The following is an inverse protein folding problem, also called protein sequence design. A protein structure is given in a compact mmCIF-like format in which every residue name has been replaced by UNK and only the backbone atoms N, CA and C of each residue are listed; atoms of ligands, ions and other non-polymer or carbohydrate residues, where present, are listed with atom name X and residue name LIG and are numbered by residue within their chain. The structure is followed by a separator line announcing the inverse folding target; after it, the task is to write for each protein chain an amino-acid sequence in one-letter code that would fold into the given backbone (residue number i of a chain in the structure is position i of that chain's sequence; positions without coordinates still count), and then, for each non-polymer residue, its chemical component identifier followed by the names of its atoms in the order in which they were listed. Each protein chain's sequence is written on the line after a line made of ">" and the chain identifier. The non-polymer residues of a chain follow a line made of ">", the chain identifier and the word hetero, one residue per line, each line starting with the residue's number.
data_IF_911530783705
#
_entry.id   IF_911530783705
#
_cell.length_a   1.000
_cell.length_b   1.000
_cell.length_c   1.000
_cell.angle_alpha   90.00
_cell.angle_beta   90.00
_cell.angle_gamma   90.00
#
_symmetry.space_group_name_H-M   'P 1'
#
loop_
_entity.id
_entity.type
_entity.pdbx_description
1 polymer ?
#
# COMPACT_ATOMS: atom_id res chain seq x y z
N UNK A 1 -37.63 19.94 -10.21
CA UNK A 1 -36.27 19.85 -10.43
C UNK A 1 -35.81 20.18 -11.67
N UNK A 2 -34.57 20.23 -12.09
CA UNK A 2 -34.37 21.01 -13.65
C UNK A 2 -33.79 19.02 -13.98
N UNK A 3 -34.19 19.09 -15.24
CA UNK A 3 -34.14 17.74 -15.62
C UNK A 3 -32.56 17.58 -16.69
N UNK A 4 -31.78 17.05 -16.45
CA UNK A 4 -30.38 17.33 -16.66
C UNK A 4 -30.02 16.16 -18.07
N UNK A 5 -30.89 14.98 -18.08
CA UNK A 5 -30.56 13.78 -18.56
C UNK A 5 -30.24 14.29 -19.97
N UNK A 6 -30.92 15.68 -20.85
CA UNK A 6 -30.51 15.80 -21.86
C UNK A 6 -29.31 17.00 -22.00
N UNK A 7 -28.77 17.19 -21.17
CA UNK A 7 -27.13 17.77 -21.16
C UNK A 7 -26.45 17.15 -20.89
N UNK A 8 -26.58 15.89 -19.97
CA UNK A 8 -25.64 14.71 -19.82
C UNK A 8 -25.50 14.31 -21.25
N UNK A 9 -26.08 13.61 -22.01
CA UNK A 9 -26.13 12.83 -23.16
C UNK A 9 -25.42 13.88 -24.51
N UNK A 10 -26.01 15.07 -24.18
CA UNK A 10 -25.33 16.24 -25.33
C UNK A 10 -23.81 16.14 -25.16
N UNK A 11 -23.30 16.64 -23.85
CA UNK A 11 -21.83 16.39 -23.16
C UNK A 11 -20.93 15.47 -23.60
N UNK A 12 -21.80 13.95 -23.35
CA UNK A 12 -21.49 12.36 -23.52
C UNK A 12 -20.66 12.53 -25.52
N UNK A 13 -21.58 13.36 -25.94
CA UNK A 13 -21.06 13.45 -27.41
C UNK A 13 -19.58 13.51 -27.71
N UNK A 14 -19.33 14.55 -26.81
CA UNK A 14 -18.18 15.54 -26.87
C UNK A 14 -16.79 14.89 -25.73
N UNK A 15 -17.24 14.62 -24.59
CA UNK A 15 -16.79 14.08 -23.01
C UNK A 15 -17.48 12.69 -22.88
N UNK A 16 -16.76 11.68 -22.83
CA UNK A 16 -17.13 10.58 -23.03
C UNK A 16 -17.96 9.93 -21.28
N UNK A 17 -16.91 10.61 -20.41
CA UNK A 17 -16.95 10.49 -19.17
C UNK A 17 -18.08 11.31 -18.97
N UNK A 18 -19.01 12.26 -19.20
CA UNK A 18 -19.88 13.24 -18.78
C UNK A 18 -21.67 12.11 -18.23
N UNK A 19 -21.46 12.39 -16.87
CA UNK A 19 -22.80 11.90 -16.52
C UNK A 19 -23.26 12.57 -15.59
N UNK A 20 -24.04 12.26 -14.97
CA UNK A 20 -25.36 13.27 -14.09
C UNK A 20 -24.71 12.23 -12.58
N UNK A 21 -24.44 12.95 -11.70
CA UNK A 21 -23.48 12.69 -10.60
C UNK A 21 -24.40 11.57 -9.53
N UNK A 22 -26.04 11.43 -9.38
CA UNK A 22 -27.13 10.96 -9.00
C UNK A 22 -26.61 9.04 -9.53
N UNK A 23 -26.26 9.12 -10.97
CA UNK A 23 -26.07 7.33 -11.50
C UNK A 23 -24.73 6.88 -10.81
N UNK A 24 -24.87 5.75 -10.45
CA UNK A 24 -24.88 4.94 -9.36
C UNK A 24 -23.05 5.65 -9.22
N UNK A 25 -22.82 4.88 -7.82
CA UNK A 25 -21.25 4.95 -7.49
C UNK A 25 -20.61 4.24 -8.31
N UNK A 26 -19.55 4.69 -9.09
CA UNK A 26 -18.69 3.19 -9.43
C UNK A 26 -18.03 2.90 -8.05
N UNK A 27 -18.69 1.48 -8.25
CA UNK A 27 -17.71 0.28 -7.46
C UNK A 27 -16.74 0.42 -7.42
N UNK A 28 -15.65 0.78 -6.85
CA UNK A 28 -14.37 0.97 -6.89
C UNK A 28 -13.87 -0.46 -6.56
N UNK A 29 -13.04 -1.34 -7.30
CA UNK A 29 -12.36 -2.34 -7.20
C UNK A 29 -10.97 -2.06 -6.78
N UNK A 30 -10.33 -2.83 -6.14
CA UNK A 30 -9.17 -3.14 -4.51
C UNK A 30 -8.42 -4.37 -4.87
N UNK A 31 -7.07 -4.14 -5.11
CA UNK A 31 -6.09 -5.58 -5.22
C UNK A 31 -5.80 -5.46 -3.26
N UNK A 32 -6.19 -6.22 -2.61
CA UNK A 32 -5.77 -6.61 -1.57
C UNK A 32 -4.32 -6.29 -1.44
N UNK A 33 -3.64 -5.88 -0.30
CA UNK A 33 -2.60 -5.76 -0.04
C UNK A 33 -1.36 -6.74 0.60
N UNK A 34 -2.39 -8.09 0.94
CA UNK A 34 -1.96 -8.99 1.44
C UNK A 34 -2.26 -9.26 3.00
N UNK A 35 -2.56 -8.10 3.43
CA UNK A 35 -2.68 -7.74 5.03
C UNK A 35 -3.99 -7.25 5.82
N UNK A 36 -4.88 -7.53 6.17
CA UNK A 36 -6.20 -7.20 6.75
C UNK A 36 -5.75 -6.26 7.29
N UNK A 37 -4.80 -5.66 7.87
CA UNK A 37 -5.30 -4.15 8.87
C UNK A 37 -4.71 -3.59 8.17
N UNK A 38 -3.64 -3.59 6.83
CA UNK A 38 -3.43 -2.55 5.65
C UNK A 38 -4.51 -2.41 4.87
N UNK A 39 -5.50 -3.50 4.26
CA UNK A 39 -6.44 -3.27 3.64
C UNK A 39 -7.41 -2.65 4.45
N UNK A 40 -7.54 -2.65 5.46
CA UNK A 40 -8.68 -1.35 6.23
C UNK A 40 -8.06 -0.06 6.51
N UNK A 41 -6.48 0.25 6.75
CA UNK A 41 -6.54 1.45 7.11
C UNK A 41 -6.50 2.01 5.32
N UNK A 42 -6.61 1.47 4.14
CA UNK A 42 -6.71 1.41 3.04
C UNK A 42 -8.00 2.20 2.17
N UNK A 43 -8.82 1.23 2.85
CA UNK A 43 -9.89 1.57 2.83
C UNK A 43 -10.74 0.56 1.27
N UNK A 44 -9.86 -0.94 2.01
CA UNK A 44 -10.05 -1.82 0.79
C UNK A 44 -9.27 -2.57 -0.15
N UNK A 45 -7.76 -1.65 -0.16
CA UNK A 45 -6.43 -2.09 -0.69
C UNK A 45 -5.98 -0.81 -1.82
N UNK A 46 -5.43 -1.91 -2.49
CA UNK A 46 -4.66 -0.74 -3.77
C UNK A 46 -5.95 -0.53 -5.18
N UNK A 47 -6.26 0.54 -5.24
CA UNK A 47 -7.45 0.74 -5.81
C UNK A 47 -7.11 0.84 -7.40
N UNK A 48 -7.80 -0.07 -8.44
CA UNK A 48 -7.78 -0.10 -10.01
C UNK A 48 -8.51 1.69 -10.28
N UNK A 49 -7.71 2.24 -11.60
CA UNK A 49 -8.11 3.64 -11.31
C UNK A 49 -7.13 4.59 -11.09
N UNK A 50 -6.00 4.51 -10.39
CA UNK A 50 -6.18 5.54 -9.59
C UNK A 50 -4.10 4.70 -9.43
N UNK A 51 -3.78 5.72 -8.49
CA UNK A 51 -1.93 6.05 -8.56
C UNK A 51 -1.78 5.19 -6.86
N UNK A 52 -0.90 4.88 -6.52
CA UNK A 52 -0.60 4.87 -5.14
C UNK A 52 0.65 5.04 -4.91
N UNK A 53 1.03 5.99 -3.76
CA UNK A 53 2.61 5.83 -3.43
C UNK A 53 3.20 5.10 -2.38
N UNK A 54 4.04 4.34 -2.54
CA UNK A 54 4.49 3.70 -0.87
C UNK A 54 5.99 4.51 -1.01
N UNK A 55 6.16 5.06 0.06
CA UNK A 55 7.18 6.48 0.63
C UNK A 55 7.89 5.57 2.14
N UNK A 56 9.44 5.73 1.98
CA UNK A 56 10.09 5.35 2.88
C UNK A 56 11.33 5.14 2.56
N UNK A 57 12.32 4.70 3.70
CA UNK A 57 13.80 4.87 3.68
C UNK A 57 14.00 3.04 3.33
N UNK A 58 15.30 2.90 2.97
CA UNK A 58 15.28 1.50 2.49
C UNK A 58 15.03 0.90 3.66
N UNK A 59 15.02 -0.42 3.00
CA UNK A 59 14.59 -1.73 3.77
C UNK A 59 13.16 -1.82 4.25
N UNK A 60 12.47 -0.80 3.77
CA UNK A 60 10.82 -0.11 4.82
C UNK A 60 9.73 -0.80 3.78
N UNK A 61 10.22 -2.29 3.19
CA UNK A 61 9.13 -3.46 2.79
C UNK A 61 8.62 -2.33 0.85
N UNK A 62 8.75 -1.17 0.68
CA UNK A 62 8.08 -0.86 -0.59
C UNK A 62 8.31 -1.37 -1.74
N UNK A 63 9.55 -2.33 -2.25
CA UNK A 63 9.66 -2.99 -3.03
C UNK A 63 9.35 -3.96 -2.63
N UNK A 64 8.87 -4.98 -2.02
CA UNK A 64 7.77 -6.70 -1.30
C UNK A 64 7.02 -6.06 -1.76
N UNK A 65 6.10 -4.91 -1.24
CA UNK A 65 5.08 -4.39 -1.58
C UNK A 65 4.58 -4.28 -2.90
N UNK A 66 5.35 -3.78 -3.74
CA UNK A 66 4.97 -3.25 -4.79
C UNK A 66 4.76 -4.99 -5.80
N UNK A 67 6.06 -6.11 -5.38
CA UNK A 67 5.78 -7.63 -5.54
C UNK A 67 4.65 -8.05 -5.45
N UNK A 68 3.94 -7.68 -4.23
CA UNK A 68 2.64 -8.41 -3.22
C UNK A 68 1.47 -8.11 -4.09
N UNK A 69 1.51 -6.47 -4.36
CA UNK A 69 0.35 -6.48 -5.34
C UNK A 69 -0.17 -7.07 -6.62
N UNK A 70 1.38 -6.67 -7.34
CA UNK A 70 1.05 -7.83 -8.49
C UNK A 70 0.86 -9.42 -8.25
N UNK A 71 1.28 -10.05 -7.28
CA UNK A 71 0.67 -11.22 -7.22
C UNK A 71 -0.58 -11.58 -7.15
N UNK A 72 -1.31 -10.41 -5.81
CA UNK A 72 -2.58 -10.40 -5.70
C UNK A 72 -3.55 -9.96 -6.90
N UNK A 73 -2.98 -9.31 -7.69
CA UNK A 73 -3.90 -8.80 -8.95
C UNK A 73 -3.67 -9.49 -9.59
N UNK A 74 -2.52 -10.67 -10.04
CA UNK A 74 -2.39 -12.00 -10.76
C UNK A 74 -3.39 -12.89 -10.52
N UNK A 75 -3.26 -13.16 -9.17
CA UNK A 75 -4.15 -13.84 -8.64
C UNK A 75 -5.61 -14.24 -8.67
N UNK A 76 -6.42 -12.62 -8.39
CA UNK A 76 -7.79 -12.36 -8.00
C UNK A 76 -7.85 -12.19 -9.35
N UNK A 77 -7.54 -11.13 -10.28
CA UNK A 77 -7.95 -10.84 -11.21
C UNK A 77 -7.18 -10.88 -13.04
N UNK A 78 -6.83 -11.68 -13.04
CA UNK A 78 -5.77 -12.96 -14.26
C UNK A 78 -5.17 -11.32 -14.54
N UNK A 79 -4.82 -9.99 -14.10
CA UNK A 79 -4.32 -9.04 -14.04
C UNK A 79 -2.56 -9.28 -15.37
N UNK A 80 -2.14 -8.69 -15.99
CA UNK A 80 -0.78 -8.03 -16.45
C UNK A 80 -0.46 -7.23 -15.28
N UNK A 81 0.81 -7.91 -15.04
CA UNK A 81 1.96 -7.00 -14.31
C UNK A 81 2.77 -6.68 -15.06
N UNK A 82 2.99 -5.28 -15.04
CA UNK A 82 4.25 -4.32 -15.50
C UNK A 82 5.19 -3.55 -14.68
N UNK A 83 6.28 -3.97 -14.78
CA UNK A 83 7.21 -3.39 -13.44
C UNK A 83 8.17 -2.90 -14.45
N UNK A 84 8.93 -1.74 -13.73
CA UNK A 84 9.71 -1.39 -14.11
C UNK A 84 10.87 -1.25 -12.62
N UNK A 85 11.69 -2.22 -12.69
CA UNK A 85 12.48 -2.39 -11.21
C UNK A 85 13.54 -1.82 -12.13
N UNK A 86 13.64 -0.56 -11.37
CA UNK A 86 15.20 0.32 -11.64
C UNK A 86 16.11 0.10 -10.34
N UNK A 87 15.50 -0.65 -9.03
CA UNK A 87 16.10 -0.81 -7.80
C UNK A 87 17.28 -1.98 -7.99
N UNK A 88 16.55 -2.73 -9.29
CA UNK A 88 16.75 -4.67 -9.51
C UNK A 88 16.20 -5.17 -8.29
N UNK A 89 15.69 -5.00 -7.41
CA UNK A 89 14.94 -5.90 -6.65
C UNK A 89 14.08 -7.06 -7.08
N UNK A 90 13.77 -6.92 -7.83
CA UNK A 90 12.86 -8.34 -8.70
C UNK A 90 13.58 -9.41 -9.18
N UNK A 91 13.76 -10.63 -8.53
CA UNK A 91 14.03 -12.16 -8.75
C UNK A 91 13.32 -12.74 -9.30
N UNK A 92 12.86 -13.73 -10.03
CA UNK A 92 12.36 -14.71 -10.57
C UNK A 92 12.48 -15.30 -9.54
N UNK A 93 13.13 -16.08 -8.79
CA UNK A 93 12.95 -17.45 -7.89
C UNK A 93 11.78 -16.62 -6.52
N UNK A 94 12.25 -15.45 -6.49
CA UNK A 94 11.70 -14.32 -5.05
C UNK A 94 10.16 -14.06 -5.70
N UNK A 95 10.19 -13.93 -6.70
CA UNK A 95 8.02 -13.47 -7.34
C UNK A 95 7.25 -14.48 -7.24
N UNK A 96 8.29 -16.10 -7.97
CA UNK A 96 7.63 -17.21 -7.66
C UNK A 96 7.06 -17.65 -6.20
N UNK A 97 8.07 -17.16 -5.04
CA UNK A 97 7.90 -17.52 -3.78
C UNK A 97 6.35 -16.39 -3.24
N UNK A 98 6.08 -15.10 -3.88
CA UNK A 98 5.46 -14.45 -3.68
C UNK A 98 3.91 -14.73 -4.43
N UNK A 99 4.04 -15.42 -5.04
CA UNK A 99 3.08 -15.65 -6.00
C UNK A 99 2.78 -15.40 -7.20
N UNK A 100 4.03 -14.71 -7.66
CA UNK A 100 3.64 -14.24 -8.69
C UNK A 100 3.58 -14.89 -10.23
N UNK A 101 3.03 -14.82 -11.21
CA UNK A 101 3.19 -15.62 -12.10
C UNK A 101 4.03 -15.07 -12.86
N UNK A 102 5.13 -15.28 -13.49
CA UNK A 102 6.03 -14.74 -14.21
C UNK A 102 5.25 -14.82 -15.81
N UNK A 103 4.82 -15.59 -16.40
CA UNK A 103 3.96 -15.66 -17.78
C UNK A 103 3.48 -14.55 -17.86
N UNK A 104 3.09 -13.65 -16.93
CA UNK A 104 2.02 -12.67 -16.64
C UNK A 104 2.85 -11.21 -16.66
N UNK A 105 3.93 -11.37 -16.41
CA UNK A 105 5.03 -10.37 -16.12
C UNK A 105 5.57 -9.87 -17.04
N UNK A 106 5.51 -8.47 -17.54
CA UNK A 106 6.69 -7.56 -18.39
C UNK A 106 7.69 -6.88 -17.42
N UNK A 107 8.61 -7.21 -17.29
CA UNK A 107 9.80 -6.33 -16.45
C UNK A 107 10.60 -5.50 -17.67
N UNK A 108 11.09 -4.45 -17.13
CA UNK A 108 12.13 -3.72 -17.70
C UNK A 108 13.28 -3.46 -16.58
N UNK A 109 14.28 -3.67 -17.00
CA UNK A 109 15.97 -4.06 -15.61
C UNK A 109 16.15 -2.31 -15.96
N UNK A 110 17.34 -2.15 -14.72
CA UNK A 110 17.86 -0.76 -14.97
C UNK A 110 18.63 -0.50 -16.05
N UNK A 111 19.31 -1.42 -16.59
CA UNK A 111 20.12 -1.15 -18.26
C UNK A 111 18.69 -1.09 -19.32
N UNK A 112 17.65 -1.07 -19.09
CA UNK A 112 16.60 -0.84 -20.22
C UNK A 112 15.92 0.89 -20.25
N UNK A 113 15.92 0.89 -18.94
CA UNK A 113 15.23 2.22 -18.48
C UNK A 113 16.34 2.98 -17.82
N UNK A 114 17.19 3.59 -18.26
CA UNK A 114 18.33 4.56 -17.54
C UNK A 114 17.90 5.67 -16.81
N UNK A 115 16.81 6.36 -17.94
CA UNK A 115 16.32 7.46 -16.92
C UNK A 115 14.98 7.48 -17.03
N UNK A 116 14.27 8.41 -16.01
CA UNK A 116 12.36 8.45 -15.97
C UNK A 116 11.66 8.69 -16.89
N UNK A 117 12.40 9.36 -18.37
CA UNK A 117 11.47 9.38 -19.59
C UNK A 117 11.92 7.71 -20.20
N UNK A 118 12.47 7.18 -19.94
CA UNK A 118 12.43 5.58 -20.59
C UNK A 118 11.84 4.57 -19.61
N UNK A 119 11.74 4.81 -18.51
CA UNK A 119 10.79 4.33 -17.42
C UNK A 119 9.50 4.19 -17.64
N UNK A 120 8.63 5.92 -17.52
CA UNK A 120 7.59 6.06 -18.14
C UNK A 120 6.58 5.79 -19.60
N UNK A 121 8.02 5.77 -20.66
CA UNK A 121 7.87 5.03 -21.72
C UNK A 121 7.44 3.82 -22.28
N UNK A 122 8.33 2.88 -21.23
CA UNK A 122 8.18 1.38 -21.25
C UNK A 122 6.67 1.31 -20.82
N UNK A 123 6.54 1.88 -19.40
CA UNK A 123 4.92 1.67 -18.74
C UNK A 123 3.84 1.64 -19.97
N UNK A 124 4.07 3.28 -20.20
CA UNK A 124 2.73 3.42 -21.54
C UNK A 124 2.58 2.78 -22.24
N UNK A 125 4.25 2.08 -23.17
CA UNK A 125 4.11 1.49 -24.36
C UNK A 125 3.22 0.39 -23.78
N UNK A 126 3.77 -0.85 -22.82
CA UNK A 126 3.14 -1.95 -22.25
C UNK A 126 1.85 -1.68 -21.88
N UNK A 127 0.81 -0.52 -21.26
CA UNK A 127 -0.16 -0.55 -21.41
C UNK A 127 -0.85 -0.93 -22.62
N UNK A 128 -0.02 0.57 -23.66
CA UNK A 128 -0.84 0.36 -24.97
C UNK A 128 -0.75 -1.03 -25.86
N UNK A 129 0.07 -1.74 -25.33
CA UNK A 129 0.16 -2.88 -26.02
C UNK A 129 -0.61 -3.90 -25.39
N UNK A 130 -0.67 -4.26 -24.31
CA UNK A 130 -1.28 -4.41 -23.61
C UNK A 130 -3.14 -4.51 -23.73
N UNK A 131 -3.59 -3.30 -23.96
CA UNK A 131 -4.76 -2.86 -24.39
C UNK A 131 -5.35 -3.47 -25.85
N UNK A 132 -4.20 -3.40 -26.72
CA UNK A 132 -4.12 -3.51 -28.48
C UNK A 132 -4.38 -4.97 -28.27
N UNK A 133 -4.17 -6.29 -27.58
CA UNK A 133 -3.74 -7.74 -27.78
C UNK A 133 -4.94 -7.84 -26.54
N UNK A 134 -5.02 -7.32 -25.34
CA UNK A 134 -6.09 -7.76 -24.49
C UNK A 134 -7.15 -6.48 -24.08
N UNK A 135 -8.37 -6.18 -24.54
CA UNK A 135 -8.55 -4.97 -24.23
C UNK A 135 -9.53 -4.64 -23.01
N UNK A 136 -10.10 -5.94 -22.42
CA UNK A 136 -10.72 -5.53 -21.24
C UNK A 136 -9.69 -5.88 -19.81
N UNK A 137 -8.62 -6.68 -19.98
CA UNK A 137 -7.66 -7.23 -18.69
C UNK A 137 -7.15 -6.32 -17.78
N UNK A 138 -7.47 -6.79 -16.21
CA UNK A 138 -6.45 -5.95 -15.98
C UNK A 138 -4.89 -5.51 -15.62
N UNK A 139 -4.53 -4.77 -15.56
CA UNK A 139 -2.99 -4.26 -15.67
C UNK A 139 -2.81 -3.70 -14.39
N UNK A 140 -1.30 -4.29 -13.53
CA UNK A 140 -0.88 -3.68 -12.16
C UNK A 140 0.27 -3.25 -12.77
N UNK A 141 0.97 -1.80 -12.89
CA UNK A 141 2.14 -1.53 -12.48
C UNK A 141 2.65 -0.87 -11.48
N UNK A 142 3.89 -1.71 -11.54
CA UNK A 142 4.72 -1.45 -9.74
C UNK A 142 6.06 -0.50 -10.68
N UNK A 143 6.49 0.39 -10.27
CA UNK A 143 7.76 1.42 -10.06
C UNK A 143 8.58 1.71 -9.34
N UNK A 144 9.82 1.33 -9.57
CA UNK A 144 10.44 0.39 -8.34
C UNK A 144 12.13 1.27 -8.33
N UNK A 145 12.33 2.06 -8.53
CA UNK A 145 11.84 3.05 -8.01
C UNK A 145 12.41 4.55 -8.68
N UNK A 146 11.23 5.81 -8.43
CA UNK A 146 11.51 6.89 -8.85
C UNK A 146 12.43 7.73 -8.53
N UNK A 147 12.89 7.29 -7.16
CA UNK A 147 14.31 7.65 -6.99
C UNK A 147 15.58 7.02 -7.75
N UNK A 148 15.70 5.90 -8.03
CA UNK A 148 16.81 5.27 -8.76
C UNK A 148 16.89 5.79 -9.76
N UNK A 149 16.28 6.50 -10.88
CA UNK A 149 16.89 7.47 -12.30
C UNK A 149 17.96 7.89 -11.86
N UNK A 150 18.76 7.34 -13.13
CA UNK A 150 19.79 8.48 -12.71
C UNK A 150 20.25 9.74 -12.98
N UNK A 151 21.33 10.14 -11.62
CA UNK A 151 21.60 11.67 -12.00
C UNK A 151 22.96 10.85 -13.41
N UNK A 152 22.70 12.54 -14.28
CA UNK A 152 23.75 12.30 -15.50
C UNK A 152 25.17 12.71 -14.89
N UNK A 153 25.98 11.41 -15.14
CA UNK A 153 27.19 11.05 -14.37
C UNK A 153 28.31 12.57 -14.78
N UNK A 154 27.81 13.59 -15.65
CA UNK A 154 28.18 14.71 -15.88
C UNK A 154 27.79 16.35 -15.35
N UNK A 155 26.43 16.38 -14.76
CA UNK A 155 26.03 16.94 -14.93
C UNK A 155 25.83 17.20 -13.32
N UNK A 156 26.78 17.79 -12.24
CA UNK A 156 26.26 17.86 -10.98
C UNK A 156 26.17 19.21 -10.54
N UNK A 157 24.94 19.83 -10.82
CA UNK A 157 24.58 21.27 -10.21
C UNK A 157 23.28 21.76 -11.00
N UNK A 158 22.94 21.04 -11.90
CA UNK A 158 21.37 21.47 -12.77
C UNK A 158 20.11 20.42 -12.90
N UNK A 159 20.95 19.57 -12.39
CA UNK A 159 19.95 17.75 -12.64
C UNK A 159 18.71 17.68 -11.59
N UNK A 160 18.85 18.17 -10.51
CA UNK A 160 17.61 17.55 -9.85
C UNK A 160 15.88 18.05 -10.35
N UNK A 161 16.14 19.36 -11.04
CA UNK A 161 14.80 20.27 -11.97
C UNK A 161 14.21 19.84 -13.15
N UNK A 162 15.34 19.40 -13.76
CA UNK A 162 15.37 17.90 -14.53
C UNK A 162 14.64 16.53 -14.46
N UNK A 163 15.14 16.31 -13.85
CA UNK A 163 14.54 15.14 -12.95
C UNK A 163 12.98 15.01 -12.54
N UNK A 164 13.18 16.41 -11.55
CA UNK A 164 11.64 16.54 -11.05
C UNK A 164 10.37 16.78 -12.49
N UNK A 165 10.92 17.38 -13.77
CA UNK A 165 10.11 17.88 -14.53
C UNK A 165 9.78 16.91 -15.51
N UNK A 166 10.68 15.65 -15.67
CA UNK A 166 10.25 14.02 -16.67
C UNK A 166 9.66 13.87 -15.87
N UNK A 167 9.56 13.44 -14.36
CA UNK A 167 8.71 12.84 -13.71
C UNK A 167 7.26 13.74 -13.38
N UNK A 168 7.39 14.75 -13.69
CA UNK A 168 5.85 15.28 -13.55
C UNK A 168 5.61 15.15 -15.14
N UNK A 169 6.28 15.45 -16.26
CA UNK A 169 5.72 15.21 -17.74
C UNK A 169 5.30 13.46 -17.75
N UNK A 170 6.18 12.51 -17.33
CA UNK A 170 5.88 11.19 -17.16
C UNK A 170 4.53 10.66 -16.68
N UNK A 171 4.42 11.03 -15.22
CA UNK A 171 3.46 10.66 -14.72
C UNK A 171 1.86 11.74 -15.17
N UNK A 172 2.18 12.69 -15.94
CA UNK A 172 0.61 13.59 -16.41
C UNK A 172 0.27 12.86 -17.83
N UNK A 173 1.34 12.16 -18.71
CA UNK A 173 0.97 11.14 -19.50
C UNK A 173 0.61 10.24 -19.13
N UNK A 174 1.35 9.59 -17.88
CA UNK A 174 0.77 7.58 -17.80
C UNK A 174 -0.89 7.85 -17.10
N UNK A 175 -1.10 8.99 -16.27
CA UNK A 175 -2.72 9.61 -16.24
C UNK A 175 -3.75 9.23 -16.94
N UNK A 176 -2.82 9.67 -18.52
CA UNK A 176 -4.22 9.81 -19.37
C UNK A 176 -4.64 8.61 -20.01
N UNK A 177 -3.72 7.36 -19.45
CA UNK A 177 -3.93 5.81 -19.96
C UNK A 177 -4.41 4.91 -18.93
N UNK A 178 -4.67 5.39 -17.82
CA UNK A 178 -5.34 4.27 -16.81
C UNK A 178 -6.84 5.14 -17.15
N UNK A 179 -7.28 3.51 -16.89
CA UNK A 179 -8.87 3.52 -16.98
C UNK A 179 -9.26 2.37 -15.18
N UNK A 180 -10.04 2.37 -15.15
CA UNK A 180 -10.98 1.63 -14.19
C UNK A 180 -10.12 -0.03 -13.82
N UNK A 181 -9.64 -0.32 -14.81
CA UNK A 181 -8.90 -1.76 -14.51
C UNK A 181 -6.98 -1.65 -14.58
N UNK A 182 -6.81 -0.76 -14.42
CA UNK A 182 -5.31 0.28 -14.00
C UNK A 182 -5.04 0.12 -13.01
N UNK A 183 -4.53 -0.30 -12.05
CA UNK A 183 -3.64 0.51 -10.64
C UNK A 183 -2.36 0.51 -11.22
N UNK A 184 -1.84 1.86 -10.28
CA UNK A 184 -0.45 2.10 -10.38
C UNK A 184 0.10 2.40 -8.90
N UNK A 185 1.43 1.53 -8.69
CA UNK A 185 2.04 1.75 -7.56
C UNK A 185 3.31 2.08 -7.81
N UNK A 186 3.86 2.85 -7.16
CA UNK A 186 5.36 3.42 -6.94
C UNK A 186 5.88 3.53 -5.90
N UNK A 187 6.92 3.03 -5.88
CA UNK A 187 8.20 3.24 -4.69
C UNK A 187 8.88 4.52 -4.64
N UNK A 188 8.74 5.16 -3.56
CA UNK A 188 9.75 6.61 -3.83
C UNK A 188 10.28 6.79 -2.02
N UNK A 189 11.70 6.90 -2.26
CA UNK A 189 12.34 7.09 -1.08
C UNK A 189 12.38 8.45 -0.79
N UNK A 190 12.68 8.34 0.92
CA UNK A 190 12.40 9.96 1.80
C UNK A 190 14.12 10.37 1.79
N UNK A 191 14.14 11.53 2.23
CA UNK A 191 15.55 11.93 2.23
C UNK A 191 15.14 12.98 3.25
N UNK A 192 15.97 13.14 4.24
CA UNK A 192 15.62 14.37 5.42
C UNK A 192 16.43 15.46 5.08
N UNK A 193 15.28 16.98 5.05
CA UNK A 193 16.57 18.32 5.16
C UNK A 193 16.81 18.51 6.08
N UNK A 194 18.16 18.34 6.45
CA UNK A 194 18.68 18.69 7.76
C UNK A 194 18.30 20.32 8.15
N UNK A 195 18.06 21.26 7.06
CA UNK A 195 17.73 23.14 7.60
C UNK A 195 16.10 23.20 8.02
N UNK A 196 15.64 22.32 8.27
CA UNK A 196 13.67 22.47 8.67
C UNK A 196 13.75 21.88 10.35
N UNK A 197 13.47 23.36 10.98
CA UNK A 197 13.66 23.37 12.29
C UNK A 197 11.94 23.08 13.19
N UNK A 198 11.02 23.61 12.34
CA UNK A 198 10.04 23.33 12.17
C UNK A 198 9.16 22.51 11.08
N UNK A 199 8.37 21.79 11.36
CA UNK A 199 7.53 20.78 10.55
C UNK A 199 8.29 19.54 10.06
N UNK A 200 7.76 18.19 9.05
CA UNK A 200 7.83 16.97 9.18
C UNK A 200 9.37 17.04 8.45
N UNK A 201 10.52 16.79 8.59
CA UNK A 201 12.22 16.92 7.87
C UNK A 201 12.44 15.98 6.67
N UNK A 202 11.35 14.87 6.58
CA UNK A 202 10.89 13.92 5.55
C UNK A 202 10.60 14.77 4.09
N UNK A 203 11.47 14.82 3.18
CA UNK A 203 10.86 15.01 1.49
C UNK A 203 11.68 14.25 1.11
N UNK A 204 10.67 13.91 -0.17
CA UNK A 204 10.75 12.94 -0.87
C UNK A 204 11.40 13.18 -2.35
N UNK A 205 12.63 12.29 -2.88
CA UNK A 205 13.00 12.50 -4.35
C UNK A 205 12.93 12.75 -5.55
N UNK A 206 11.39 12.73 -5.17
CA UNK A 206 10.77 12.82 -7.15
C UNK A 206 10.36 14.52 -7.13
N UNK A 207 10.68 15.15 -6.20
CA UNK A 207 10.27 16.65 -5.81
C UNK A 207 8.71 16.22 -5.20
N UNK A 208 7.76 17.36 -5.27
CA UNK A 208 6.07 17.22 -4.89
C UNK A 208 5.47 16.42 -6.28
N UNK A 209 5.88 16.33 -7.08
CA UNK A 209 4.69 15.61 -8.34
C UNK A 209 3.72 14.43 -7.69
N UNK A 210 4.63 13.52 -7.14
CA UNK A 210 3.59 12.23 -6.96
C UNK A 210 3.13 12.46 -5.72
N UNK A 211 3.23 13.69 -4.79
CA UNK A 211 2.51 14.20 -3.77
C UNK A 211 1.11 14.75 -4.79
N UNK A 212 1.17 15.59 -5.41
CA UNK A 212 -0.03 15.58 -6.53
C UNK A 212 -0.91 14.93 -7.30
N UNK A 213 -0.09 13.62 -7.69
CA UNK A 213 -0.46 13.16 -8.50
C UNK A 213 -0.86 11.81 -8.57
N UNK A 214 -0.11 11.37 -7.33
CA UNK A 214 -1.17 9.83 -6.44
C UNK A 214 -2.14 10.00 -5.55
N UNK A 215 -3.17 9.18 -5.80
CA UNK A 215 -4.21 9.09 -5.20
C UNK A 215 -3.87 8.91 -3.87
N UNK A 216 -3.56 7.87 -3.25
CA UNK A 216 -2.96 7.46 -2.43
C UNK A 216 -1.77 7.42 -2.01
N UNK A 217 -1.22 7.73 -1.10
CA UNK A 217 0.45 8.16 -0.17
C UNK A 217 0.72 6.86 0.92
N UNK A 218 1.11 6.15 0.89
CA UNK A 218 1.49 5.40 2.40
C UNK A 218 3.11 5.88 3.02
N UNK A 219 3.37 6.12 4.38
CA UNK A 219 4.74 6.38 4.86
C UNK A 219 4.84 4.32 4.88
N UNK A 220 5.81 3.66 4.86
CA UNK A 220 6.29 2.46 5.56
C UNK A 220 7.68 2.98 6.18
N UNK A 221 7.69 2.02 7.21
CA UNK A 221 8.68 2.62 8.19
C UNK A 221 9.46 1.47 8.87
N UNK A 222 10.44 0.76 8.60
CA UNK A 222 11.02 -0.59 9.49
C UNK A 222 10.66 -0.12 10.97
N UNK A 223 9.93 -0.50 11.97
CA UNK A 223 10.15 -0.20 13.67
C UNK A 223 11.03 -1.06 14.31
N UNK A 224 11.10 -2.32 13.79
CA UNK A 224 11.60 -2.62 14.98
C UNK A 224 11.91 -4.45 14.09
N UNK A 225 13.71 -5.44 14.88
CA UNK A 225 13.53 -6.75 14.01
C UNK A 225 12.34 -7.71 15.19
N UNK A 226 11.97 -8.37 14.10
CA UNK A 226 11.19 -9.95 15.09
C UNK A 226 12.51 -10.77 15.20
N UNK A 227 12.99 -11.28 16.73
CA UNK A 227 13.88 -12.25 16.84
C UNK A 227 12.86 -13.25 17.43
N UNK A 228 13.39 -14.46 16.81
CA UNK A 228 12.65 -15.74 17.54
C UNK A 228 13.80 -16.14 18.51
N UNK A 229 13.28 -16.40 19.84
CA UNK A 229 13.96 -17.55 20.83
C UNK A 229 13.85 -18.50 20.72
N UNK A 230 13.24 -19.47 19.72
CA UNK A 230 13.41 -20.81 19.27
C UNK A 230 14.64 -21.44 18.42
N UNK A 231 14.93 -19.66 17.56
CA UNK A 231 16.51 -20.09 16.57
C UNK A 231 17.33 -19.54 17.20
N UNK A 232 18.38 -19.66 18.86
CA UNK A 232 19.11 -19.15 19.07
C UNK A 232 19.14 -17.32 18.92
N UNK A 233 17.74 -16.66 18.43
CA UNK A 233 17.70 -15.27 18.84
C UNK A 233 18.10 -14.52 17.14
N UNK A 234 17.93 -15.45 16.28
CA UNK A 234 18.36 -14.99 15.02
C UNK A 234 16.82 -13.80 14.62
N UNK A 235 17.63 -13.09 13.59
CA UNK A 235 16.34 -12.22 13.34
C UNK A 235 15.61 -12.73 11.84
N UNK A 236 14.26 -13.21 12.47
CA UNK A 236 13.38 -13.69 11.41
C UNK A 236 12.58 -12.75 10.53
N UNK A 237 12.32 -11.60 10.88
CA UNK A 237 11.45 -11.11 10.02
C UNK A 237 11.61 -9.25 10.94
N UNK A 238 10.82 -8.27 10.14
CA UNK A 238 10.62 -7.14 10.71
C UNK A 238 9.41 -6.54 10.93
N UNK A 239 8.86 -5.92 12.14
CA UNK A 239 7.37 -4.83 11.97
C UNK A 239 7.93 -3.82 11.07
N UNK A 240 6.62 -3.72 10.30
CA UNK A 240 6.39 -2.60 9.51
C UNK A 240 5.52 -1.73 10.19
N UNK A 241 5.26 -0.33 10.13
CA UNK A 241 4.54 0.88 10.73
C UNK A 241 4.08 1.33 8.98
N UNK A 242 2.92 1.43 8.88
CA UNK A 242 1.85 1.47 7.51
C UNK A 242 1.09 3.02 8.11
N UNK A 243 1.35 3.97 7.53
CA UNK A 243 0.34 5.30 7.68
C UNK A 243 0.06 5.69 6.41
N UNK A 244 -1.20 6.20 5.98
CA UNK A 244 -2.03 6.85 5.06
C UNK A 244 -1.79 8.01 5.57
N UNK A 245 -0.53 9.06 4.74
CA UNK A 245 -0.39 9.95 4.29
C UNK A 245 -1.40 11.03 3.81
N UNK A 246 -1.84 10.27 2.56
CA UNK A 246 -3.10 10.96 2.16
C UNK A 246 -3.72 9.77 1.08
N UNK A 247 -5.31 10.01 1.24
CA UNK A 247 -6.13 9.43 0.28
C UNK A 247 -7.12 10.31 -0.62
N UNK A 248 -7.35 10.48 -1.45
CA UNK A 248 -9.04 10.80 -2.59
C UNK A 248 -9.81 9.93 -2.09
N UNK A 249 -10.07 8.83 -1.74
CA UNK A 249 -11.20 7.86 -1.25
C UNK A 249 -11.62 7.75 -0.16
N UNK A 250 -10.93 8.39 0.76
CA UNK A 250 -11.13 7.73 2.51
C UNK A 250 -10.87 9.15 3.51
N UNK A 251 -10.75 8.39 4.71
CA UNK A 251 -10.07 9.38 5.51
C UNK A 251 -8.51 9.24 5.61
N UNK A 252 -7.76 10.06 5.67
CA UNK A 252 -6.28 9.87 5.90
C UNK A 252 -5.66 10.11 7.49
N UNK A 253 -4.55 9.68 7.64
CA UNK A 253 -3.67 9.24 9.05
C UNK A 253 -4.64 8.31 9.21
N UNK A 254 -4.94 7.28 8.74
CA UNK A 254 -5.47 5.72 9.19
C UNK A 254 -3.60 4.93 9.56
N UNK A 255 -3.46 4.32 10.21
CA UNK A 255 -1.85 3.14 10.39
C UNK A 255 -2.32 2.04 11.07
N UNK A 256 -1.53 1.49 10.69
CA UNK A 256 -1.18 0.05 10.95
C UNK A 256 0.26 -0.63 11.38
N UNK A 257 0.25 -1.25 12.18
CA UNK A 257 1.64 -1.92 12.87
C UNK A 257 1.55 -3.19 12.19
N UNK A 258 2.35 -4.29 11.23
CA UNK A 258 2.35 -5.17 11.04
C UNK A 258 3.54 -6.45 10.96
N UNK A 259 3.83 -7.65 11.46
CA UNK A 259 4.85 -8.02 11.10
C UNK A 259 5.61 -8.88 9.42
N UNK A 260 6.62 -8.50 9.07
CA UNK A 260 7.19 -9.43 8.07
C UNK A 260 8.29 -10.17 8.30
N UNK A 261 7.57 -11.60 7.93
CA UNK A 261 8.53 -12.43 7.67
C UNK A 261 9.38 -12.54 6.95
N UNK A 262 10.76 -12.89 7.05
CA UNK A 262 11.58 -13.00 5.72
C UNK A 262 11.21 -14.07 4.92
N UNK A 263 10.96 -15.43 5.75
CA UNK A 263 11.10 -16.67 4.89
C UNK A 263 9.15 -16.83 4.27
N UNK A 264 8.28 -16.46 5.20
CA UNK A 264 6.90 -16.37 4.76
C UNK A 264 6.20 -15.38 4.58
N UNK A 265 7.19 -14.30 4.31
CA UNK A 265 5.93 -13.20 3.36
C UNK A 265 5.37 -12.14 4.92
N UNK A 266 4.28 -11.66 4.14
CA UNK A 266 3.63 -10.80 5.16
C UNK A 266 2.38 -11.70 5.71
N UNK A 267 2.70 -11.55 6.89
CA UNK A 267 1.25 -12.18 7.33
C UNK A 267 0.12 -11.62 7.32
N UNK A 268 -1.33 -12.37 6.64
CA UNK A 268 -2.14 -11.91 6.34
C UNK A 268 -3.47 -11.55 7.46
N UNK A 269 -2.79 -11.81 8.62
CA UNK A 269 -3.56 -11.02 9.68
C UNK A 269 -2.83 -10.59 10.91
N UNK A 270 -1.37 -10.80 10.35
CA UNK A 270 -0.34 -9.80 11.65
C UNK A 270 -1.36 -8.27 11.59
N UNK A 271 -1.13 -7.71 12.55
CA UNK A 271 -1.10 -6.77 12.76
C UNK A 271 -2.67 -6.36 13.40
N UNK A 272 -3.70 -7.16 13.10
CA UNK A 272 -5.11 -6.90 13.31
C UNK A 272 -5.47 -6.75 14.81
N UNK A 273 -4.51 -7.84 15.80
CA UNK A 273 -5.12 -7.35 16.79
C UNK A 273 -4.81 -6.10 17.24
N UNK A 274 -3.87 -5.47 16.97
CA UNK A 274 -3.48 -4.21 17.41
C UNK A 274 -4.50 -3.57 16.46
N UNK A 275 -4.78 -3.70 15.68
CA UNK A 275 -5.88 -2.30 15.24
C UNK A 275 -7.20 -2.31 16.09
N UNK A 276 -7.32 -4.03 16.11
CA UNK A 276 -8.55 -3.79 16.79
C UNK A 276 -8.28 -3.03 18.55
N UNK A 277 -7.36 -3.56 18.62
CA UNK A 277 -7.39 -2.99 20.18
C UNK A 277 -7.30 -1.39 20.44
N UNK A 278 -6.23 -0.75 19.28
CA UNK A 278 -6.51 0.56 18.57
C UNK A 278 -8.09 1.57 18.67
N UNK A 279 -9.13 0.49 18.31
CA UNK A 279 -10.22 0.48 18.44
C UNK A 279 -10.90 0.47 19.25
N UNK A 280 -9.77 -0.07 20.06
CA UNK A 280 -11.33 -0.66 21.84
C UNK A 280 -11.98 -1.64 21.47
N UNK A 281 -12.06 -2.65 20.42
CA UNK A 281 -12.68 -3.84 20.63
C UNK A 281 -12.09 -5.27 21.54
N UNK A 282 -10.59 -4.78 21.82
CA UNK A 282 -9.61 -5.39 22.57
C UNK A 282 -8.78 -5.25 23.22
N UNK A 283 -8.58 -5.70 24.57
CA UNK A 283 -7.75 -5.02 25.46
C UNK A 283 -6.57 -5.91 25.73
N UNK A 284 -5.75 -5.07 26.73
CA UNK A 284 -4.40 -5.54 26.89
C UNK A 284 -4.70 -6.52 27.85
N UNK A 285 -4.11 -7.83 28.17
CA UNK A 285 -4.05 -8.67 29.25
C UNK A 285 -3.50 -7.94 30.33
N UNK A 286 -2.42 -7.02 30.13
CA UNK A 286 -1.86 -6.67 31.28
C UNK A 286 -1.48 -5.18 31.49
N UNK A 287 -1.77 -4.16 32.12
CA UNK A 287 -2.19 -2.60 32.17
C UNK A 287 -0.51 -2.45 31.71
N UNK A 288 0.40 -2.85 31.96
CA UNK A 288 2.07 -2.53 31.93
C UNK A 288 2.75 -2.68 30.45
N UNK A 289 1.91 -3.63 29.41
CA UNK A 289 2.87 -4.40 28.23
C UNK A 289 2.50 -3.59 27.06
N UNK A 290 1.76 -2.35 26.92
CA UNK A 290 1.81 -1.90 25.89
C UNK A 290 2.74 -0.97 25.17
N UNK A 291 3.82 -0.96 26.22
CA UNK A 291 5.06 -0.29 25.74
C UNK A 291 5.94 -1.18 24.87
N UNK A 292 6.35 -2.40 25.11
CA UNK A 292 6.57 -3.32 24.13
C UNK A 292 5.93 -3.83 23.46
N UNK A 293 6.62 -3.70 22.16
CA UNK A 293 6.00 -3.75 20.88
C UNK A 293 6.36 -5.15 20.59
N UNK A 294 6.45 -6.51 21.03
CA UNK A 294 6.31 -7.61 21.06
C UNK A 294 4.86 -7.87 20.88
N UNK A 295 4.89 -9.45 20.51
CA UNK A 295 3.34 -10.11 20.35
C UNK A 295 2.52 -9.80 21.28
N UNK A 296 1.37 -8.82 20.93
CA UNK A 296 0.43 -7.96 22.11
C UNK A 296 -0.45 -9.42 21.95
N UNK A 297 -0.52 -9.92 23.11
CA UNK A 297 -1.23 -10.96 23.87
C UNK A 297 -2.60 -9.91 24.64
N UNK A 298 -3.83 -9.96 24.25
CA UNK A 298 -4.72 -9.02 23.68
C UNK A 298 -6.42 -10.05 24.51
N UNK A 299 -6.84 -9.57 25.01
CA UNK A 299 -7.87 -10.19 25.86
C UNK A 299 -9.26 -9.72 25.18
N UNK A 300 -10.82 -10.39 24.73
CA UNK A 300 -11.62 -10.24 24.36
C UNK A 300 -12.38 -10.96 25.36
N UNK A 301 -13.60 -10.45 26.21
CA UNK A 301 -14.09 -11.01 27.20
C UNK A 301 -12.78 -11.47 28.50
N UNK A 302 -12.88 -12.87 28.76
CA UNK A 302 -11.85 -13.96 29.38
C UNK A 302 -11.10 -14.62 28.29
N UNK A 303 -11.18 -14.54 27.08
CA UNK A 303 -10.17 -15.30 26.34
C UNK A 303 -9.10 -14.36 25.21
N UNK A 304 -7.98 -14.98 25.90
CA UNK A 304 -6.72 -14.40 25.33
C UNK A 304 -6.45 -14.32 23.41
N UNK A 305 -6.18 -13.44 23.25
CA UNK A 305 -6.04 -13.01 21.87
C UNK A 305 -4.21 -12.94 21.64
N UNK A 306 -4.04 -14.07 20.75
CA UNK A 306 -2.90 -13.90 20.05
C UNK A 306 -2.72 -13.50 18.78
N UNK A 307 -1.46 -12.27 18.41
CA UNK A 307 -1.47 -11.69 17.21
C UNK A 307 -1.48 -12.76 16.08
N UNK A 308 0.08 -13.77 16.31
CA UNK A 308 0.11 -15.11 15.21
C UNK A 308 -0.89 -16.12 15.63
N UNK A 309 -1.96 -15.86 16.14
CA UNK A 309 -3.65 -16.87 16.50
C UNK A 309 -4.53 -16.33 15.54
N UNK A 310 -4.27 -15.03 15.26
CA UNK A 310 -6.01 -14.25 14.63
C UNK A 310 -6.96 -14.96 14.04
N UNK A 311 -5.85 -15.58 12.51
CA UNK A 311 -6.91 -16.15 12.01
C UNK A 311 -8.36 -17.37 12.74
N UNK A 312 -7.20 -18.34 13.15
CA UNK A 312 -8.31 -19.24 14.34
C UNK A 312 -9.06 -18.39 15.26
N UNK A 313 -8.73 -17.20 15.75
CA UNK A 313 -9.36 -16.28 16.50
C UNK A 313 -10.95 -15.84 15.94
N UNK A 314 -10.27 -15.04 14.98
CA UNK A 314 -11.71 -15.09 14.17
C UNK A 314 -12.68 -15.99 13.71
N UNK A 315 -12.52 -16.63 13.16
CA UNK A 315 -13.29 -18.27 13.38
C UNK A 315 -13.80 -18.46 14.14
N UNK A 316 -13.94 -18.20 15.34
CA UNK A 316 -15.02 -18.16 16.61
C UNK A 316 -15.69 -16.92 16.85
N UNK A 317 -14.84 -16.06 16.52
CA UNK A 317 -15.39 -14.24 16.80
C UNK A 317 -15.36 -13.46 15.55
N UNK A 318 -16.53 -13.58 14.51
CA UNK A 318 -16.69 -13.59 12.83
C UNK A 318 -17.24 -12.07 12.86
N UNK A 319 -17.65 -11.69 14.29
CA UNK A 319 -18.31 -10.35 14.33
C UNK A 319 -17.08 -9.34 14.41
N UNK A 320 -15.72 -9.60 14.67
CA UNK A 320 -14.47 -8.94 14.88
C UNK A 320 -14.05 -8.78 13.35
N UNK A 321 -14.12 -9.49 12.45
CA UNK A 321 -14.07 -9.70 11.06
C UNK A 321 -14.98 -8.32 10.30
N UNK A 322 -13.72 -6.75 10.40
CA UNK A 322 -14.65 -5.82 9.71
C UNK A 322 -14.52 -5.66 8.25
N UNK A 323 -15.26 -5.84 7.60
CA UNK A 323 -15.44 -5.17 5.89
C UNK A 323 -14.67 -3.88 5.48
N UNK A 324 -14.83 -2.94 6.62
CA UNK A 324 -14.41 -1.25 6.33
C UNK A 324 -13.68 -0.92 8.03
N UNK A 325 -13.14 -0.07 7.63
CA UNK A 325 -12.31 0.49 9.36
C UNK A 325 -13.24 0.64 9.78
N UNK A 326 -12.89 -0.11 10.75
CA UNK A 326 -14.00 0.52 12.54
C UNK A 326 -14.05 0.86 12.93
N UNK A 327 -15.01 1.84 13.32
CA UNK A 327 -15.19 3.08 14.21
C UNK A 327 -14.37 2.67 15.89
N UNK A 328 -14.14 3.63 16.23
CA UNK A 328 -13.45 3.69 17.55
C UNK A 328 -14.81 3.22 18.64
N UNK A 329 -14.88 2.58 19.19
CA UNK A 329 -15.81 2.07 19.71
C UNK A 329 -15.26 1.66 21.79
N UNK A 330 -14.73 2.62 22.40
CA UNK A 330 -14.11 2.17 23.74
C UNK A 330 -15.51 1.51 25.26
N UNK A 331 -16.86 1.40 24.58
CA UNK A 331 -17.44 1.35 25.17
C UNK A 331 -17.10 -0.76 25.71
N UNK A 332 -16.51 -1.22 25.45
CA UNK A 332 -16.35 -2.21 24.98
C UNK A 332 -15.29 -2.83 26.40
N UNK A 333 -15.56 -2.52 27.33
CA UNK A 333 -14.64 -2.58 28.90
C UNK A 333 -15.71 -3.15 30.07
N UNK A 334 -15.43 -4.32 30.52
CA UNK A 334 -16.23 -4.96 31.68
C UNK A 334 -15.59 -4.40 32.24
N UNK A 335 -15.86 -3.93 32.82
CA UNK A 335 -15.09 -3.50 34.37
C UNK A 335 -15.22 -4.91 34.97
N UNK A 336 -14.51 -5.40 35.41
CA UNK A 336 -14.48 -6.52 36.76
C UNK A 336 -14.21 -5.93 37.83
N UNK A 337 -15.34 -5.60 38.42
CA UNK A 337 -15.35 -4.85 40.07
C UNK A 337 -14.10 -6.25 41.29
N UNK A 338 -13.11 -5.73 41.21
CA UNK A 338 -12.28 -6.72 42.42
C UNK A 338 -13.21 -7.60 43.28
N UNK A 339 -13.89 -8.33 43.29
CA UNK A 339 -13.72 -8.83 44.32
C UNK A 339 -12.87 -8.95 45.34
N UNK A 340 -12.97 -8.20 46.31
CA UNK A 340 -11.93 -8.21 47.34
C UNK A 340 -12.29 -9.38 48.19
N UNK A 341 -10.82 -10.18 48.28
CA UNK A 341 -11.15 -11.31 48.97
C UNK A 341 -10.69 -10.79 50.16
N UNK A 342 -11.96 -10.87 50.99
CA UNK A 342 -12.11 -11.34 52.68
C UNK A 342 -12.16 -12.25 53.03
N UNK A 343 -11.15 -12.83 53.48
CA UNK A 343 -10.39 -13.66 54.52
C UNK A 343 -9.14 -14.37 54.67
#
# INVERSE_FOLDING_TARGET
>A
MTDLSQIAKALKKKYTSSRIAESEKDKLEYISTGNIAFDLISDGGIPFGFSTEFLGLSQSGKSLYIQQIIANAQSKYDAVGILADRENAYSKPMGEKLGINNSNLLVAKPADIPTPYDGFSFIIDSIKLVRQHFKDRYIVVGLDSVSAFSKDVDLAKSDSGRKAKAIHEGMRELLTYIDDKIAIVIANQVTYKISIIWGDPKTSTAGESLKYYSTMRFSLEERRLIVDPAQNNEVVGAWLGIECMKTRLGPCHRACYLPVFYESGIDPYGGYARLLAHRGYLVPKNKSTFKSFNSVTLQYGDETVNEFKMESFLEKHPELLFESYPEFNPNYTVTIEEEEDEN
#
